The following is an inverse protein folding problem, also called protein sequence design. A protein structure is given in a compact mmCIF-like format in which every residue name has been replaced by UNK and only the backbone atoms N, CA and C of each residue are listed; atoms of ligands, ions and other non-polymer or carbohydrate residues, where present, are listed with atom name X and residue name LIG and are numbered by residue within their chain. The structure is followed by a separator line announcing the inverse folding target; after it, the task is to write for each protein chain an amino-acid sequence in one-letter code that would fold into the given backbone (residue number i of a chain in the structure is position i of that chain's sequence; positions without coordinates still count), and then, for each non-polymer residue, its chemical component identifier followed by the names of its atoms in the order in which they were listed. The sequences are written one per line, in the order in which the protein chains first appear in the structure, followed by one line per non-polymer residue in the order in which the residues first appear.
data_IF_230343860483
#
_entry.id   IF_230343860483
#
_cell.length_a   1.000
_cell.length_b   1.000
_cell.length_c   1.000
_cell.angle_alpha   90.00
_cell.angle_beta   90.00
_cell.angle_gamma   90.00
#
_symmetry.space_group_name_H-M   'P 1'
#
loop_
_entity.id
_entity.type
_entity.pdbx_description
1 polymer ?
#
# COMPACT_ATOMS: atom_id res chain seq x y z
N UNK A 1 0.97 -6.73 19.54
CA UNK A 1 0.28 -7.12 18.38
C UNK A 1 0.73 -7.31 16.93
N UNK A 2 0.35 -8.85 16.66
CA UNK A 2 0.77 -9.10 15.45
C UNK A 2 -0.20 -8.26 14.29
N UNK A 3 0.59 -8.05 13.02
CA UNK A 3 0.27 -6.99 12.13
C UNK A 3 0.56 -8.25 10.10
N UNK A 4 -0.09 -8.20 9.93
CA UNK A 4 -0.06 -8.96 8.45
C UNK A 4 -0.41 -8.08 7.32
N UNK A 5 0.34 -7.13 6.67
CA UNK A 5 -0.19 -7.05 5.19
C UNK A 5 -0.40 -8.15 4.58
N UNK A 6 -1.74 -7.84 3.29
CA UNK A 6 -1.93 -8.53 2.12
C UNK A 6 -2.08 -7.85 0.97
N UNK A 7 -1.66 -7.60 0.01
CA UNK A 7 -1.52 -6.64 -0.84
C UNK A 7 -2.00 -7.23 -2.24
N UNK A 8 -2.90 -7.61 -2.93
CA UNK A 8 -3.51 -7.33 -4.18
C UNK A 8 -2.22 -7.81 -5.20
N UNK A 9 -2.24 -8.24 -6.48
CA UNK A 9 -1.71 -7.75 -7.48
C UNK A 9 -1.44 -6.82 -7.83
N UNK A 10 0.12 -6.13 -7.86
CA UNK A 10 0.59 -4.70 -8.11
C UNK A 10 0.29 -4.47 -9.43
N UNK A 11 -0.36 -3.41 -9.96
CA UNK A 11 -0.36 -2.73 -11.07
C UNK A 11 0.70 -1.77 -11.18
N UNK A 12 1.71 -1.72 -12.34
CA UNK A 12 2.72 -0.69 -12.26
C UNK A 12 2.64 -0.36 -13.70
N UNK A 13 2.80 0.72 -14.08
CA UNK A 13 3.00 1.91 -15.24
C UNK A 13 4.32 2.24 -15.38
N UNK A 14 5.16 1.96 -16.25
CA UNK A 14 6.67 2.20 -16.53
C UNK A 14 6.28 3.88 -16.69
N UNK A 15 6.92 4.84 -16.48
CA UNK A 15 6.48 6.04 -17.42
C UNK A 15 7.92 6.55 -17.86
N UNK A 16 9.02 6.39 -17.70
CA UNK A 16 10.71 5.90 -18.34
C UNK A 16 11.16 5.10 -17.64
N UNK A 17 12.44 5.20 -18.11
CA UNK A 17 14.14 4.72 -17.47
C UNK A 17 13.93 5.02 -16.17
N UNK A 18 13.14 6.22 -15.31
CA UNK A 18 13.79 6.28 -14.13
C UNK A 18 12.57 6.44 -13.07
N UNK A 19 10.88 6.96 -13.77
CA UNK A 19 9.52 6.61 -13.22
C UNK A 19 8.57 5.50 -13.79
N UNK A 20 8.18 5.71 -11.96
CA UNK A 20 7.02 4.69 -12.43
C UNK A 20 5.82 4.89 -11.87
N UNK A 21 4.63 4.63 -11.91
CA UNK A 21 3.37 5.03 -11.30
C UNK A 21 3.12 3.26 -10.69
N UNK A 22 2.52 3.34 -9.52
CA UNK A 22 1.60 1.78 -9.13
C UNK A 22 0.60 2.37 -8.17
N UNK A 23 -0.46 1.19 -7.95
CA UNK A 23 -1.89 0.89 -7.25
C UNK A 23 -1.80 -0.71 -6.95
N UNK A 24 -2.11 -0.60 -5.96
CA UNK A 24 -2.94 -2.01 -5.47
C UNK A 24 -3.77 -1.52 -4.34
N UNK A 25 -4.48 -2.77 -4.05
CA UNK A 25 -5.49 -2.78 -2.34
C UNK A 25 -4.25 -4.14 -1.50
N UNK A 26 -4.50 -3.22 -0.28
CA UNK A 26 -4.31 -3.74 0.58
C UNK A 26 -5.50 -3.98 1.69
N UNK A 27 -5.23 -5.52 2.62
CA UNK A 27 -5.94 -5.23 3.72
C UNK A 27 -4.88 -6.39 4.65
N UNK A 28 -5.64 -5.81 5.85
CA UNK A 28 -4.30 -5.67 7.00
C UNK A 28 -5.32 -6.44 7.82
N UNK A 29 -4.71 -7.78 8.43
CA UNK A 29 -5.46 -8.42 9.43
C UNK A 29 -4.43 -8.19 11.01
N UNK A 30 -4.75 -7.81 11.99
CA UNK A 30 -4.30 -8.39 13.06
C UNK A 30 -4.90 -9.10 14.03
N UNK A 31 -4.92 -9.03 15.46
CA UNK A 31 -5.38 -10.01 16.53
C UNK A 31 -6.06 -10.49 16.18
N UNK A 32 -7.26 -9.61 16.27
CA UNK A 32 -8.45 -9.37 15.94
C UNK A 32 -9.58 -9.49 14.75
N UNK A 33 -8.57 -10.19 13.66
CA UNK A 33 -8.63 -10.55 12.25
C UNK A 33 -8.56 -9.49 11.09
N UNK A 34 -9.98 -9.30 10.40
CA UNK A 34 -9.37 -8.22 9.59
C UNK A 34 -9.25 -7.12 10.15
N UNK A 35 -8.52 -6.20 9.89
CA UNK A 35 -8.62 -4.98 10.76
C UNK A 35 -9.04 -3.73 10.01
N UNK A 36 -7.94 -3.63 9.07
CA UNK A 36 -8.61 -2.44 7.68
C UNK A 36 -7.91 -2.85 6.58
N UNK A 37 -8.60 -2.00 5.37
CA UNK A 37 -8.29 -2.31 4.14
C UNK A 37 -8.31 -0.94 3.35
N UNK A 38 -7.65 -1.10 2.10
CA UNK A 38 -7.81 0.64 1.22
C UNK A 38 -6.88 0.13 0.10
N UNK A 39 -6.28 1.11 -0.13
CA UNK A 39 -5.57 1.43 -1.62
C UNK A 39 -4.12 1.95 -1.23
N UNK A 40 -2.99 1.46 -1.99
CA UNK A 40 -1.90 2.16 -2.19
C UNK A 40 -1.90 3.15 -3.46
N UNK A 41 -1.67 4.31 -3.63
CA UNK A 41 -0.85 4.80 -4.50
C UNK A 41 0.20 5.58 -4.93
N UNK A 42 1.41 5.20 -5.73
CA UNK A 42 2.67 5.20 -5.66
C UNK A 42 3.05 6.05 -6.62
N UNK A 43 4.01 6.88 -6.34
CA UNK A 43 4.93 7.15 -7.80
C UNK A 43 6.49 6.71 -6.82
N UNK A 44 7.17 6.12 -8.10
CA UNK A 44 8.36 5.68 -7.92
C UNK A 44 9.47 6.14 -8.59
N UNK A 45 10.64 6.60 -8.12
CA UNK A 45 11.95 6.94 -8.80
C UNK A 45 12.89 6.10 -8.53
N UNK A 46 13.79 5.70 -9.98
CA UNK A 46 15.32 5.08 -9.82
C UNK A 46 16.52 5.80 -9.36
N UNK A 47 16.72 5.86 -8.33
CA UNK A 47 17.77 6.25 -7.80
C UNK A 47 19.33 6.00 -8.05
N UNK A 48 20.19 5.69 -8.65
CA UNK A 48 21.11 4.65 -9.10
C UNK A 48 21.16 3.34 -9.26
N UNK A 49 19.84 3.33 -10.03
CA UNK A 49 19.45 2.07 -10.61
C UNK A 49 19.12 1.08 -9.33
N UNK A 50 17.92 2.11 -8.13
CA UNK A 50 17.50 1.59 -7.68
C UNK A 50 16.17 2.39 -6.92
N UNK A 51 14.76 1.33 -7.17
CA UNK A 51 13.57 1.98 -7.19
C UNK A 51 14.00 2.20 -5.79
N UNK A 52 12.77 3.00 -5.70
CA UNK A 52 12.70 3.91 -4.15
C UNK A 52 10.81 4.29 -4.21
N UNK A 53 10.03 4.23 -3.37
CA UNK A 53 8.57 5.53 -3.09
C UNK A 53 9.31 6.81 -2.97
N UNK A 54 9.16 7.13 -4.35
CA UNK A 54 8.91 8.94 -4.33
C UNK A 54 8.06 9.47 -3.33
N UNK A 55 6.66 9.16 -3.18
CA UNK A 55 5.59 9.37 -2.56
C UNK A 55 4.68 8.08 -2.54
N UNK A 56 3.96 7.79 -1.20
CA UNK A 56 2.68 6.77 -1.36
C UNK A 56 1.53 7.72 -0.80
N UNK A 57 0.62 7.86 -1.26
CA UNK A 57 -0.89 8.15 -0.83
C UNK A 57 -1.72 6.92 -0.87
N UNK A 58 -1.94 6.76 1.03
CA UNK A 58 -2.78 5.62 1.46
C UNK A 58 -3.91 6.25 1.44
N UNK A 59 -5.75 5.61 0.81
CA UNK A 59 -6.56 5.55 1.31
C UNK A 59 -7.14 4.70 1.68
N UNK A 60 -7.28 4.57 3.10
CA UNK A 60 -8.43 3.57 3.85
C UNK A 60 -9.66 3.62 3.20
N UNK A 61 -10.10 2.46 2.83
CA UNK A 61 -11.61 2.41 2.62
C UNK A 61 -12.37 2.14 3.28
N UNK A 62 -11.94 1.57 4.79
CA UNK A 62 -12.85 0.96 6.23
C UNK A 62 -11.86 -0.12 6.78
N UNK A 63 -12.47 0.09 8.26
CA UNK A 63 -11.82 -0.47 9.29
C UNK A 63 -12.89 -1.18 10.07
N UNK A 64 -12.77 -2.65 10.59
CA UNK A 64 -13.25 -2.84 11.41
C UNK A 64 -13.71 -2.34 12.38
N UNK A 65 -15.15 -2.63 13.12
CA UNK A 65 -15.77 -1.89 14.20
C UNK A 65 -14.64 -1.94 15.77
N UNK A 66 -13.84 -3.04 15.93
CA UNK A 66 -12.93 -3.01 16.82
C UNK A 66 -11.76 -3.16 16.56
N UNK A 67 -11.23 -2.15 15.41
CA UNK A 67 -9.94 -2.13 14.66
C UNK A 67 -8.98 -1.51 15.44
N UNK A 68 -7.76 -2.09 15.91
CA UNK A 68 -6.63 -1.21 16.53
C UNK A 68 -5.73 -0.52 16.20
N UNK A 69 -6.24 -0.20 14.82
CA UNK A 69 -5.61 1.01 14.45
C UNK A 69 -6.69 1.90 13.59
N UNK A 70 -7.76 2.47 14.17
CA UNK A 70 -8.60 3.35 14.01
C UNK A 70 -7.85 4.83 13.49
N UNK A 71 -8.91 5.63 12.29
CA UNK A 71 -7.98 6.73 12.14
C UNK A 71 -8.84 7.35 12.35
#
# INVERSE_FOLDING_TARGET
THVRHSTTTHQIDLIDETHAMGRLYFFVVTDIGLDHWGRYVDSYISLNGVWKFASRKVTVDGWATNSLFPH
#
